data_IF_186241662610
#
_entry.id   IF_186241662610
#
_cell.length_a   1.000
_cell.length_b   1.000
_cell.length_c   1.000
_cell.angle_alpha   90.00
_cell.angle_beta   90.00
_cell.angle_gamma   90.00
#
_symmetry.space_group_name_H-M   'P 1'
#
loop_
_entity.id
_entity.type
_entity.pdbx_description
1 polymer ?
#
# COMPACT_ATOMS: atom_id res chain seq x y z
N UNK A 1 13.26 10.86 -2.97
CA UNK A 1 13.19 9.38 -3.76
C UNK A 1 13.31 10.02 -5.26
N UNK A 2 13.73 9.40 -5.86
CA UNK A 2 13.59 9.30 -7.93
C UNK A 2 12.57 8.12 -8.27
N UNK A 3 12.21 8.25 -9.43
CA UNK A 3 11.78 7.34 -9.69
C UNK A 3 11.92 5.56 -9.81
N UNK A 4 13.23 5.67 -9.91
CA UNK A 4 13.54 4.23 -10.05
C UNK A 4 13.80 3.77 -8.00
N UNK A 5 14.42 4.63 -7.78
CA UNK A 5 14.21 4.44 -6.05
C UNK A 5 12.46 4.21 -5.56
N UNK A 6 11.47 4.79 -6.16
CA UNK A 6 10.29 4.54 -6.00
C UNK A 6 9.71 3.19 -5.90
N UNK A 7 9.97 2.90 -7.42
CA UNK A 7 10.05 1.70 -7.89
C UNK A 7 10.21 -0.03 -7.11
N UNK A 8 11.44 0.00 -6.93
CA UNK A 8 12.36 -0.68 -5.93
C UNK A 8 11.60 -0.81 -5.17
N UNK A 9 11.31 0.46 -3.96
CA UNK A 9 10.61 0.37 -2.55
C UNK A 9 9.10 -0.17 -2.86
N UNK A 10 8.40 0.66 -3.92
CA UNK A 10 7.24 -0.47 -4.02
C UNK A 10 7.31 -1.55 -3.83
N UNK A 11 8.17 -2.57 -4.59
CA UNK A 11 8.00 -3.75 -5.14
C UNK A 11 8.50 -4.65 -3.70
N UNK A 12 9.05 -3.76 -2.44
CA UNK A 12 9.35 -4.56 -1.15
C UNK A 12 8.10 -4.64 -0.42
N UNK A 13 7.60 -3.60 -0.67
CA UNK A 13 6.31 -3.36 0.10
C UNK A 13 5.02 -4.57 -0.15
N UNK A 14 5.17 -4.79 -1.33
CA UNK A 14 4.35 -6.00 -2.47
C UNK A 14 5.21 -7.06 -1.78
N UNK A 15 6.08 -7.22 -1.24
CA UNK A 15 7.10 -8.43 -1.56
C UNK A 15 7.19 -9.36 -2.94
N UNK A 16 7.33 -8.35 -3.97
CA UNK A 16 7.87 -8.55 -4.86
C UNK A 16 9.07 -8.69 -5.54
N UNK A 17 9.93 -7.43 -5.15
CA UNK A 17 10.98 -7.36 -5.38
C UNK A 17 11.82 -8.74 -5.19
N UNK A 18 13.09 -9.21 -6.03
CA UNK A 18 13.82 -10.21 -6.02
C UNK A 18 15.18 -10.27 -4.81
N UNK A 19 15.53 -8.84 -4.15
CA UNK A 19 16.43 -9.04 -3.20
C UNK A 19 15.91 -9.11 -1.62
N UNK A 20 15.13 -10.71 -1.71
CA UNK A 20 14.98 -11.39 -0.68
C UNK A 20 15.42 -10.73 0.78
N UNK A 21 16.81 -10.24 0.82
CA UNK A 21 17.89 -9.98 1.85
C UNK A 21 17.88 -8.47 2.30
N UNK A 22 16.95 -7.69 2.04
CA UNK A 22 16.72 -6.28 2.16
C UNK A 22 15.87 -6.27 3.37
N UNK A 23 15.99 -5.60 4.21
CA UNK A 23 14.94 -5.51 5.24
C UNK A 23 13.57 -5.36 4.75
N UNK A 24 13.74 -4.00 4.49
CA UNK A 24 12.41 -3.89 3.61
C UNK A 24 11.45 -5.03 3.41
N UNK A 25 11.94 -5.74 2.66
CA UNK A 25 11.83 -7.58 2.71
C UNK A 25 10.15 -7.80 3.88
N UNK A 26 10.65 -7.70 4.80
CA UNK A 26 10.42 -8.41 5.86
C UNK A 26 9.62 -7.18 6.62
N UNK A 27 10.21 -6.29 6.39
CA UNK A 27 9.60 -5.09 7.58
C UNK A 27 8.72 -3.95 6.78
N UNK A 28 8.72 -4.59 5.50
CA UNK A 28 7.58 -3.59 4.53
C UNK A 28 6.33 -3.85 4.41
N UNK A 29 5.63 -3.31 3.98
CA UNK A 29 3.47 -3.62 4.40
C UNK A 29 3.47 -4.52 4.44
N UNK A 30 3.30 -5.37 3.39
CA UNK A 30 2.93 -6.54 3.46
C UNK A 30 3.73 -7.92 4.46
N UNK A 31 4.77 -7.28 4.50
CA UNK A 31 6.03 -8.50 5.32
C UNK A 31 5.81 -8.10 6.37
N UNK A 32 5.70 -7.13 7.21
CA UNK A 32 5.00 -7.09 8.63
C UNK A 32 3.69 -7.24 9.19
N UNK A 33 3.09 -7.93 7.98
CA UNK A 33 1.69 -8.74 8.02
C UNK A 33 2.39 -10.00 7.89
N UNK A 34 3.55 -10.41 8.14
CA UNK A 34 3.61 -12.26 7.99
C UNK A 34 4.80 -12.20 8.36
N UNK A 35 5.55 -12.77 9.54
CA UNK A 35 4.47 -12.90 10.40
C UNK A 35 3.67 -11.44 11.29
N UNK A 36 2.59 -11.55 11.55
CA UNK A 36 2.41 -9.85 12.27
C UNK A 36 2.50 -10.06 13.70
N UNK A 37 3.27 -8.75 13.86
CA UNK A 37 4.03 -8.60 15.31
C UNK A 37 3.04 -8.14 16.10
N UNK A 38 1.83 -7.82 16.06
CA UNK A 38 0.76 -7.13 16.65
C UNK A 38 0.29 -5.57 17.03
N UNK A 39 1.72 -4.70 15.92
CA UNK A 39 1.68 -3.34 15.25
C UNK A 39 1.11 -3.72 14.47
N UNK A 40 0.41 -2.27 13.59
CA UNK A 40 0.24 -1.77 12.48
C UNK A 40 1.55 -1.19 11.88
N UNK A 41 2.21 -0.48 10.92
CA UNK A 41 3.36 0.09 10.92
C UNK A 41 3.25 1.63 9.87
N UNK A 42 2.04 2.62 10.46
CA UNK A 42 1.67 3.73 9.42
C UNK A 42 2.78 4.11 8.26
N UNK A 43 4.29 4.44 8.93
CA UNK A 43 5.48 4.56 8.31
C UNK A 43 5.53 3.77 6.84
N UNK A 44 5.21 2.12 6.89
CA UNK A 44 5.11 1.86 5.81
C UNK A 44 3.96 2.23 4.52
N UNK A 45 2.68 2.71 5.18
CA UNK A 45 1.10 3.31 4.44
C UNK A 45 1.81 4.55 3.78
N UNK A 46 2.41 5.47 4.26
CA UNK A 46 3.26 6.89 4.05
C UNK A 46 4.34 6.78 2.92
N UNK A 47 4.75 5.37 3.09
CA UNK A 47 5.90 5.62 2.34
C UNK A 47 5.41 4.93 0.42
N UNK A 48 4.00 3.92 0.66
CA UNK A 48 3.80 3.82 -0.38
C UNK A 48 3.38 4.92 -1.17
N UNK A 49 2.26 5.69 -0.39
CA UNK A 49 1.55 6.86 -0.16
C UNK A 49 2.83 7.91 -1.29
N UNK A 50 4.27 7.97 -0.49
CA UNK A 50 5.22 8.68 -1.38
C UNK A 50 5.62 8.06 -2.42
N UNK A 51 5.71 7.15 -2.71
CA UNK A 51 6.04 6.46 -4.13
C UNK A 51 5.16 6.39 -4.92
N UNK A 52 4.12 6.52 -4.72
CA UNK A 52 2.88 7.02 -5.86
C UNK A 52 2.76 8.47 -5.96
N UNK A 53 2.86 9.34 -5.58
CA UNK A 53 3.10 10.70 -5.73
C UNK A 53 4.78 10.95 -6.44
N UNK A 54 5.66 10.17 -6.39
CA UNK A 54 7.02 10.23 -7.45
C UNK A 54 6.74 9.70 -8.41
N UNK A 55 5.39 8.71 -8.58
CA UNK A 55 5.42 8.00 -9.92
C UNK A 55 4.35 8.09 -10.36
N UNK A 56 3.66 9.05 -10.08
CA UNK A 56 2.30 9.79 -10.49
C UNK A 56 2.09 10.11 -12.40
N UNK A 57 3.49 10.66 -12.90
CA UNK A 57 3.46 10.98 -14.07
C UNK A 57 3.68 9.75 -15.07
N UNK A 58 4.01 8.57 -14.39
CA UNK A 58 4.17 7.21 -15.00
C UNK A 58 2.50 6.99 -15.13
N UNK A 59 1.57 7.09 -14.69
CA UNK A 59 0.14 6.65 -15.07
C UNK A 59 -0.18 7.64 -15.94
N UNK A 60 -0.02 8.55 -16.61
CA UNK A 60 -0.67 9.60 -17.37
C UNK A 60 0.59 9.31 -19.21
N UNK A 61 1.10 8.38 -18.68
CA UNK A 61 1.97 7.74 -20.47
C UNK A 61 0.73 6.48 -21.12
N UNK A 62 1.05 6.68 -22.43
CA UNK A 62 -0.03 5.66 -23.26
C UNK A 62 -0.12 4.37 -22.49
N UNK A 63 1.19 4.06 -22.27
CA UNK A 63 1.12 2.48 -21.48
C UNK A 63 1.74 2.80 -19.88
N UNK A 64 1.06 2.03 -18.81
CA UNK A 64 1.56 2.46 -17.58
C UNK A 64 2.59 0.30 -17.41
N UNK A 65 3.67 1.08 -16.89
CA UNK A 65 4.01 -0.09 -16.15
C UNK A 65 3.44 -0.60 -15.45
N UNK A 66 3.45 -2.40 -15.91
CA UNK A 66 2.49 -3.04 -15.25
C UNK A 66 2.98 -3.80 -13.58
N UNK A 67 4.75 -3.44 -13.44
CA UNK A 67 5.14 -3.59 -11.98
C UNK A 67 4.43 -2.92 -10.89
N UNK A 68 4.54 -1.49 -11.94
CA UNK A 68 3.61 -0.80 -10.46
C UNK A 68 2.30 -1.03 -10.00
N UNK A 69 1.75 -1.48 -11.41
CA UNK A 69 0.14 -1.69 -10.90
C UNK A 69 -0.29 -3.30 -9.90
N UNK A 70 1.11 -3.95 -10.38
CA UNK A 70 1.03 -5.37 -10.02
C UNK A 70 1.66 -5.06 -8.47
N UNK A 71 2.43 -4.20 -7.66
CA UNK A 71 2.53 -3.81 -6.56
C UNK A 71 1.47 -3.15 -5.91
N UNK A 72 0.64 -2.54 -6.22
CA UNK A 72 -0.27 -1.89 -5.69
C UNK A 72 -0.87 -2.72 -5.53
N UNK A 73 -1.82 -3.03 -6.31
CA UNK A 73 -3.05 -3.95 -6.92
C UNK A 73 -2.86 -5.54 -5.60
N UNK A 74 -1.24 -5.73 -5.88
CA UNK A 74 -0.56 -6.92 -4.77
C UNK A 74 -0.97 -6.83 -3.54
N UNK A 75 -0.66 -5.76 -2.65
CA UNK A 75 -0.55 -5.20 -1.50
C UNK A 75 -2.23 -5.41 -0.83
N UNK A 76 -3.19 -4.67 -1.89
CA UNK A 76 -4.46 -4.02 -1.67
C UNK A 76 -5.17 -5.67 -1.52
N UNK A 77 -4.86 -6.12 -2.59
CA UNK A 77 -5.57 -7.58 -2.63
C UNK A 77 -5.53 -8.33 -1.36
N UNK A 78 -4.10 -8.67 -1.13
CA UNK A 78 -3.17 -9.99 0.02
C UNK A 78 -3.51 -8.62 1.38
N UNK A 79 -4.02 -7.49 1.65
CA UNK A 79 -4.06 -6.97 2.47
C UNK A 79 -5.61 -7.34 3.03
N UNK A 80 -6.63 -6.98 1.61
CA UNK A 80 -7.70 -7.23 2.14
C UNK A 80 -8.41 -9.23 2.41
N UNK A 81 -7.36 -9.32 1.34
CA UNK A 81 -7.85 -11.50 2.29
C UNK A 81 -7.36 -12.02 3.11
N UNK A 82 -5.83 -10.86 3.57
CA UNK A 82 -5.54 -11.68 5.06
C UNK A 82 -6.21 -11.29 6.08
N UNK A 83 -6.64 -10.26 5.74
CA UNK A 83 -7.46 -9.39 7.01
C UNK A 83 -9.19 -9.59 7.19
N UNK A 84 -9.32 -10.48 5.84
CA UNK A 84 -10.86 -10.88 6.17
C UNK A 84 -10.71 -11.83 7.29
N UNK A 85 -12.30 -12.09 8.45
CA UNK A 85 -12.70 -12.75 9.24
C UNK A 85 -11.94 -14.85 8.58
N UNK A 86 -11.84 -15.15 7.51
CA UNK A 86 -11.98 -16.29 6.70
C UNK A 86 -10.23 -16.21 6.61
N UNK A 87 -9.25 -14.94 6.45
CA UNK A 87 -7.91 -14.75 5.98
C UNK A 87 -6.82 -14.97 7.37
N UNK A 88 -5.81 -15.18 6.67
CA UNK A 88 -4.51 -16.04 7.55
C UNK A 88 -4.95 -14.84 9.08
N UNK A 89 -4.76 -13.68 9.04
CA UNK A 89 -5.01 -12.71 9.85
C UNK A 89 -6.30 -12.70 10.54
N UNK A 90 -7.18 -12.55 10.35
CA UNK A 90 -8.88 -12.66 11.11
C UNK A 90 -9.15 -13.63 11.42
N UNK A 91 -8.51 -15.01 11.05
CA UNK A 91 -9.05 -16.11 11.57
C UNK A 91 -8.06 -16.93 12.85
N UNK A 92 -7.12 -16.40 12.63
CA UNK A 92 -5.71 -16.36 14.04
C UNK A 92 -6.43 -15.44 14.82
N UNK A 93 -7.16 -14.40 15.09
CA UNK A 93 -7.50 -13.32 15.94
C UNK A 93 -6.16 -12.59 15.80
N UNK A 94 -5.46 -12.35 14.92
CA UNK A 94 -4.25 -11.71 14.85
C UNK A 94 -4.54 -9.74 14.98
N UNK A 95 -5.75 -9.64 14.48
CA UNK A 95 -5.82 -7.89 14.72
C UNK A 95 -7.26 -7.82 15.69
N UNK A 96 -7.12 -6.43 16.19
CA UNK A 96 -7.58 -5.77 16.86
C UNK A 96 -8.79 -5.41 15.52
N UNK A 97 -10.13 -5.11 16.10
CA UNK A 97 -11.46 -4.79 15.39
C UNK A 97 -10.68 -3.19 14.90
N UNK A 98 -10.20 -2.64 15.43
CA UNK A 98 -9.93 -1.00 15.11
C UNK A 98 -8.28 -1.65 14.09
N UNK A 99 -7.59 -2.36 14.50
CA UNK A 99 -6.51 -2.54 13.55
C UNK A 99 -6.60 -3.22 12.38
N UNK A 100 -8.39 -4.04 12.19
CA UNK A 100 -8.80 -4.36 10.72
C UNK A 100 -9.54 -3.34 9.84
N UNK A 101 -9.43 -2.66 10.87
CA UNK A 101 -10.44 -1.03 9.73
C UNK A 101 -9.34 -0.13 9.60
N UNK A 102 -8.49 0.08 10.51
CA UNK A 102 -7.06 0.84 9.55
C UNK A 102 -6.92 0.56 8.62
N UNK A 103 -6.37 -0.88 8.28
CA UNK A 103 -5.78 -1.66 7.23
C UNK A 103 -6.87 -2.16 6.09
N UNK A 104 -8.16 -1.80 6.19
CA UNK A 104 -9.22 -1.68 5.28
C UNK A 104 -9.23 -0.19 4.78
N UNK A 105 -8.54 0.75 5.66
CA UNK A 105 -8.54 1.87 5.21
C UNK A 105 -7.76 2.44 4.53
N UNK A 106 -7.03 2.06 4.77
CA UNK A 106 -5.08 2.10 3.89
C UNK A 106 -5.57 1.70 2.61
N UNK A 107 -6.17 0.65 2.51
CA UNK A 107 -6.12 -0.19 1.28
C UNK A 107 -7.15 0.84 0.62
N UNK A 108 -8.18 0.84 0.91
CA UNK A 108 -9.39 2.05 0.55
C UNK A 108 -8.81 3.60 -0.21
N UNK A 109 -8.24 3.76 0.82
CA UNK A 109 -6.97 5.10 0.22
C UNK A 109 -5.96 5.17 -1.10
N UNK A 110 -5.14 3.82 -0.92
CA UNK A 110 -4.17 3.14 -2.28
C UNK A 110 -5.25 2.84 -3.28
N UNK A 111 -6.31 2.00 -3.26
CA UNK A 111 -6.98 1.85 -4.14
C UNK A 111 -7.78 3.29 -5.06
N UNK A 112 -8.56 4.09 -4.27
CA UNK A 112 -8.85 5.34 -4.79
C UNK A 112 -7.71 6.37 -5.46
N UNK A 113 -6.73 6.16 -4.92
CA UNK A 113 -5.80 6.76 -5.68
C UNK A 113 -5.32 6.56 -6.78
N UNK A 114 -4.76 4.49 -6.71
CA UNK A 114 -4.34 4.24 -8.18
C UNK A 114 -5.54 4.37 -8.96
N UNK A 115 -6.90 4.12 -8.56
CA UNK A 115 -8.21 5.02 -10.01
C UNK A 115 -7.71 5.87 -10.50
N UNK A 116 -7.71 6.98 -9.41
CA UNK A 116 -7.60 8.52 -10.19
C UNK A 116 -6.28 8.93 -10.76
N UNK A 117 -4.99 8.30 -10.20
CA UNK A 117 -4.50 8.37 -11.25
C UNK A 117 -3.97 7.87 -12.62
N UNK A 118 -4.76 6.71 -12.88
CA UNK A 118 -5.04 5.64 -14.19
C UNK A 118 -6.24 6.70 -14.83
N UNK A 119 -7.06 7.47 -14.48
CA UNK A 119 -7.87 8.38 -15.08
C UNK A 119 -7.15 10.12 -15.33
N UNK A 120 -5.93 10.02 -15.15
CA UNK A 120 -5.17 11.44 -14.61
C UNK A 120 -5.79 12.41 -13.99
N UNK A 121 -6.36 12.29 -12.71
CA UNK A 121 -7.53 12.73 -12.12
C UNK A 121 -5.92 12.89 -10.97
N UNK A 122 -5.52 14.15 -11.25
CA UNK A 122 -4.55 14.30 -9.91
C UNK A 122 -4.73 15.05 -9.14
N UNK A 123 -5.79 16.02 -9.19
CA UNK A 123 -6.38 16.78 -7.71
C UNK A 123 -6.88 15.68 -6.52
N UNK A 124 -7.48 14.89 -7.17
CA UNK A 124 -8.40 13.74 -6.10
C UNK A 124 -7.64 12.89 -5.77
N UNK A 125 -6.30 12.36 -6.93
CA UNK A 125 -6.09 11.20 -6.32
C UNK A 125 -4.97 10.97 -4.87
N UNK A 126 -5.02 12.42 -4.33
CA UNK A 126 -4.42 12.34 -3.03
C UNK A 126 -5.25 12.49 -1.99
N UNK A 127 -6.13 12.82 -2.14
CA UNK A 127 -7.40 13.83 -0.93
C UNK A 127 -7.26 13.09 -0.05
N UNK A 128 -7.82 11.79 -0.33
CA UNK A 128 -8.47 11.22 1.28
C UNK A 128 -7.05 10.49 2.07
N UNK A 129 -5.79 10.56 1.19
CA UNK A 129 -4.49 10.56 1.59
C UNK A 129 -4.10 11.60 2.64
N UNK A 130 -4.75 12.90 2.62
CA UNK A 130 -4.06 14.16 3.07
C UNK A 130 -5.48 14.74 3.73
N UNK A 131 -6.94 13.74 3.86
CA UNK A 131 -7.32 13.76 4.68
C UNK A 131 -7.06 12.87 5.85
N UNK A 132 -6.44 12.15 5.58
CA UNK A 132 -5.86 11.00 6.84
C UNK A 132 -5.35 11.36 7.30
N UNK A 133 -4.30 12.29 6.83
CA UNK A 133 -2.93 12.81 7.40
C UNK A 133 -3.59 14.00 8.31
N UNK A 134 -4.28 14.51 8.11
CA UNK A 134 -5.11 16.06 9.12
C UNK A 134 -6.04 15.21 10.07
N UNK A 135 -6.28 14.15 9.83
CA UNK A 135 -7.10 12.82 11.39
C UNK A 135 -8.51 13.64 10.96
N UNK A 136 -8.98 13.92 9.63
CA UNK A 136 -10.36 13.88 9.04
C UNK A 136 -11.02 12.66 8.52
N UNK A 137 -9.82 11.80 8.30
CA UNK A 137 -10.75 10.63 7.97
C UNK A 137 -9.77 9.25 9.14
N UNK A 138 -11.33 8.20 9.38
CA UNK A 138 -10.80 7.22 10.79
C UNK A 138 -11.61 6.05 9.99
#
# INVERSE_FOLDING_TARGET
>A
MNKEEAKELLSFHSCRNSDIHNPKWTDGFLGSLRPFAGKLNQENFIEIMECLNVLKEEFSKPTVDKEIVSDIVGITCLTRAWASPEGMLGRNHLLTNEQTKQLLLWTDIMEECLMCLLEEDWEDAFWDYHEYLEGRLD
#
